data_IF_500580858946
#
_entry.id   IF_500580858946
#
_cell.length_a   1.000
_cell.length_b   1.000
_cell.length_c   1.000
_cell.angle_alpha   90.00
_cell.angle_beta   90.00
_cell.angle_gamma   90.00
#
_symmetry.space_group_name_H-M   'P 1'
#
loop_
_entity.id
_entity.type
_entity.pdbx_description
1 polymer ?
#
# COMPACT_ATOMS: atom_id res chain seq x y z
N UNK A 1 6.15 28.99 25.87
CA UNK A 1 6.84 27.44 25.51
C UNK A 1 6.47 26.28 24.45
N UNK A 2 5.67 26.15 25.07
CA UNK A 2 4.58 24.94 24.29
C UNK A 2 4.63 25.31 22.24
N UNK A 3 4.39 26.10 22.10
CA UNK A 3 5.23 26.85 20.59
C UNK A 3 6.47 26.51 20.18
N UNK A 4 7.32 27.02 21.03
CA UNK A 4 8.80 26.72 20.64
C UNK A 4 9.01 25.05 20.59
N UNK A 5 8.73 24.62 21.38
CA UNK A 5 8.39 23.14 21.44
C UNK A 5 7.49 22.27 20.35
N UNK A 6 6.58 22.89 19.67
CA UNK A 6 6.04 22.16 18.53
C UNK A 6 6.83 22.76 17.48
N UNK A 7 7.98 23.82 16.90
CA UNK A 7 8.43 23.76 16.37
C UNK A 7 10.14 23.49 16.03
N UNK A 8 10.23 22.89 17.31
CA UNK A 8 11.34 22.33 17.41
C UNK A 8 11.45 20.98 16.75
N UNK A 9 10.28 20.43 17.64
CA UNK A 9 9.69 18.71 17.08
C UNK A 9 9.64 18.87 15.31
N UNK A 10 8.89 19.99 14.76
CA UNK A 10 8.31 20.08 13.16
C UNK A 10 9.88 20.01 12.67
N UNK A 11 10.72 20.49 12.62
CA UNK A 11 12.15 20.92 12.84
C UNK A 11 13.22 19.35 12.52
N UNK A 12 12.70 18.63 13.54
CA UNK A 12 13.51 17.22 13.94
C UNK A 12 12.78 16.24 13.12
N UNK A 13 11.26 16.50 12.59
CA UNK A 13 10.16 15.57 11.71
C UNK A 13 10.78 15.79 10.46
N UNK A 14 10.63 17.13 10.13
CA UNK A 14 11.79 17.38 9.19
C UNK A 14 13.06 16.98 8.55
N UNK A 15 13.78 16.74 9.60
CA UNK A 15 15.59 16.18 9.22
C UNK A 15 15.33 14.52 9.25
N UNK A 16 14.42 14.03 9.81
CA UNK A 16 13.89 12.37 9.79
C UNK A 16 13.33 12.34 8.61
N UNK A 17 12.45 12.83 7.90
CA UNK A 17 11.95 12.93 6.82
C UNK A 17 12.77 12.84 5.69
N UNK A 18 13.70 13.87 5.62
CA UNK A 18 14.86 14.34 4.34
C UNK A 18 15.66 13.08 4.75
N UNK A 19 16.18 12.27 5.69
CA UNK A 19 16.97 10.90 5.72
C UNK A 19 16.29 9.68 5.04
N UNK A 20 15.15 9.40 5.85
CA UNK A 20 13.99 8.32 5.17
C UNK A 20 14.39 8.59 3.70
N UNK A 21 14.22 10.37 2.99
CA UNK A 21 13.83 10.26 1.36
C UNK A 21 14.91 9.80 0.87
N UNK A 22 16.25 10.10 1.49
CA UNK A 22 17.85 10.17 1.11
C UNK A 22 18.30 8.15 1.13
N UNK A 23 17.74 7.48 1.98
CA UNK A 23 17.82 6.19 1.99
C UNK A 23 17.01 5.34 0.96
N UNK A 24 15.81 5.76 0.86
CA UNK A 24 14.97 5.40 0.13
C UNK A 24 15.29 5.34 -1.42
N UNK A 25 15.88 6.68 -1.59
CA UNK A 25 16.58 6.80 -2.90
C UNK A 25 17.29 5.81 -3.39
N UNK A 26 18.22 5.91 -2.47
CA UNK A 26 19.61 4.72 -2.25
C UNK A 26 19.49 3.49 -2.08
N UNK A 27 17.93 2.50 -2.13
CA UNK A 27 17.49 1.28 -2.03
C UNK A 27 16.94 1.39 -3.58
N UNK A 28 17.00 -0.01 -4.31
CA UNK A 28 16.63 -0.41 -5.58
C UNK A 28 15.26 -0.88 -5.25
N UNK A 29 14.85 -1.57 -4.33
CA UNK A 29 13.90 -1.62 -4.02
C UNK A 29 12.66 -0.79 -3.79
N UNK A 30 13.30 -0.04 -2.90
CA UNK A 30 12.06 1.46 -1.91
C UNK A 30 12.35 1.97 -3.41
N UNK A 31 13.23 2.47 -4.50
CA UNK A 31 12.90 2.85 -5.72
C UNK A 31 12.00 2.68 -6.29
N UNK A 32 12.04 1.39 -6.98
CA UNK A 32 10.91 0.42 -7.99
C UNK A 32 9.54 0.99 -6.94
N UNK A 33 9.35 0.59 -5.65
CA UNK A 33 8.36 0.58 -4.51
C UNK A 33 7.60 2.11 -4.97
N UNK A 34 8.28 3.20 -4.57
CA UNK A 34 7.99 4.30 -4.95
C UNK A 34 6.96 4.55 -6.14
N UNK A 35 7.61 4.35 -7.52
CA UNK A 35 6.18 3.85 -8.19
C UNK A 35 5.03 3.78 -8.47
N UNK A 36 4.48 3.02 -7.20
CA UNK A 36 3.34 2.64 -6.86
C UNK A 36 2.34 3.81 -6.67
N UNK A 37 1.51 4.14 -7.20
CA UNK A 37 0.47 5.19 -6.83
C UNK A 37 0.38 4.98 -5.36
N UNK A 38 0.39 6.22 -4.10
CA UNK A 38 0.46 5.34 -2.80
C UNK A 38 1.25 5.49 -2.05
N UNK A 39 2.42 4.87 -2.59
CA UNK A 39 3.61 4.58 -1.82
C UNK A 39 4.60 5.82 -2.19
N UNK A 40 4.90 6.18 -0.65
CA UNK A 40 6.10 7.24 -0.53
C UNK A 40 7.36 6.70 0.08
N UNK A 41 8.26 7.37 0.46
CA UNK A 41 9.32 6.96 0.95
C UNK A 41 9.53 6.27 1.96
N UNK A 42 8.90 6.70 3.37
CA UNK A 42 8.27 5.88 4.14
C UNK A 42 7.88 4.80 3.93
N UNK A 43 6.64 4.37 3.02
CA UNK A 43 6.37 3.73 3.05
C UNK A 43 6.98 2.18 2.38
N UNK A 44 8.10 2.66 1.01
CA UNK A 44 8.60 2.04 0.54
C UNK A 44 9.98 1.92 1.60
N UNK A 45 10.58 2.15 1.87
CA UNK A 45 11.41 2.31 3.27
C UNK A 45 10.96 0.86 4.21
N UNK A 46 9.57 1.08 4.67
CA UNK A 46 9.16 0.76 5.02
C UNK A 46 9.23 -0.80 5.10
N UNK A 47 8.78 -1.54 3.51
CA UNK A 47 8.33 -2.31 3.09
C UNK A 47 9.66 -3.18 2.77
N UNK A 48 10.88 -2.08 2.26
CA UNK A 48 12.05 -2.63 1.79
C UNK A 48 13.38 -3.48 2.94
N UNK A 49 12.44 -3.01 4.48
CA UNK A 49 13.35 -3.49 5.47
C UNK A 49 12.91 -4.20 6.15
N UNK A 50 11.44 -4.40 6.60
CA UNK A 50 10.34 -4.68 7.43
C UNK A 50 9.81 -6.06 6.49
N UNK A 51 9.65 -6.01 5.20
CA UNK A 51 9.01 -7.15 4.47
C UNK A 51 10.31 -8.86 4.29
N UNK A 52 9.71 -9.83 4.39
CA UNK A 52 10.32 -11.00 3.99
C UNK A 52 10.93 -10.71 2.58
N UNK A 53 11.93 -11.57 2.59
CA UNK A 53 12.37 -11.57 0.74
C UNK A 53 11.21 -12.22 0.30
N UNK A 54 11.05 -12.25 -1.29
CA UNK A 54 9.60 -12.50 -1.31
C UNK A 54 9.55 -13.55 -1.85
N UNK A 55 10.12 -14.52 -1.90
CA UNK A 55 10.41 -15.94 -2.27
C UNK A 55 9.82 -16.84 -1.46
N UNK A 56 9.92 -16.20 -0.08
CA UNK A 56 9.22 -17.05 1.12
C UNK A 56 7.71 -17.39 0.56
N UNK A 57 7.12 -16.24 -0.34
CA UNK A 57 5.46 -16.35 -0.55
C UNK A 57 5.66 -16.86 -2.30
N UNK A 58 4.77 -17.47 -2.32
CA UNK A 58 4.55 -18.71 -3.59
C UNK A 58 3.50 -17.45 -4.78
N UNK A 59 3.14 -16.72 -4.08
CA UNK A 59 2.34 -15.16 -4.85
C UNK A 59 2.12 -14.35 -4.21
N UNK A 60 1.72 -12.96 -4.84
CA UNK A 60 1.41 -11.97 -3.88
C UNK A 60 0.06 -11.91 -3.28
N UNK A 61 -0.65 -12.82 -3.27
CA UNK A 61 -1.79 -12.88 -2.88
C UNK A 61 -1.54 -13.66 -1.43
N UNK A 62 -0.79 -14.44 -1.06
CA UNK A 62 -0.10 -15.21 0.12
C UNK A 62 0.64 -14.01 0.59
N UNK A 63 1.34 -12.97 0.26
CA UNK A 63 1.94 -11.21 0.76
C UNK A 63 1.10 -11.01 1.69
N UNK A 64 -0.24 -10.30 1.03
CA UNK A 64 -1.20 -9.84 1.45
C UNK A 64 -2.04 -10.01 2.43
N UNK A 65 -1.88 -11.66 2.37
CA UNK A 65 -2.88 -12.06 3.22
C UNK A 65 -1.26 -12.07 4.78
N UNK A 66 -0.24 -12.22 4.75
CA UNK A 66 0.50 -12.15 5.59
C UNK A 66 0.40 -10.96 6.52
N UNK A 67 0.20 -10.05 5.24
CA UNK A 67 0.22 -8.37 6.00
C UNK A 67 -1.81 -8.22 6.35
N UNK A 68 -2.12 -9.36 6.53
CA UNK A 68 -3.53 -9.22 7.04
C UNK A 68 -4.60 -8.54 6.09
N UNK A 69 -4.30 -8.41 4.85
CA UNK A 69 -5.21 -7.12 3.99
C UNK A 69 -6.31 -8.51 3.53
N UNK A 70 -5.95 -9.61 3.73
CA UNK A 70 -7.13 -10.29 3.01
C UNK A 70 -8.16 -11.18 4.29
N UNK A 71 -9.10 -11.22 3.78
CA UNK A 71 -10.50 -11.89 4.35
C UNK A 71 -10.21 -13.11 4.51
N UNK A 72 -10.94 -13.62 6.06
CA UNK A 72 -10.84 -14.59 6.42
C UNK A 72 -11.52 -15.47 5.43
N UNK A 73 -11.05 -16.78 4.92
CA UNK A 73 -12.34 -17.55 3.82
C UNK A 73 -13.21 -18.69 4.72
N UNK A 74 -14.48 -18.81 4.69
CA UNK A 74 -15.27 -19.82 5.85
C UNK A 74 -15.83 -20.73 4.66
N UNK A 75 -15.68 -20.72 3.56
CA UNK A 75 -16.50 -21.59 2.19
C UNK A 75 -16.53 -22.98 2.63
N UNK A 76 -17.54 -23.47 2.00
CA UNK A 76 -18.17 -24.98 2.09
C UNK A 76 -18.46 -25.26 1.36
N UNK A 77 -18.67 -26.45 0.78
CA UNK A 77 -19.68 -27.03 -0.68
C UNK A 77 -19.61 -25.98 -1.83
N UNK A 78 -18.80 -25.41 -1.89
CA UNK A 78 -19.10 -24.85 -3.65
C UNK A 78 -20.01 -23.16 -3.38
N UNK A 79 -19.96 -23.01 -1.81
CA UNK A 79 -20.69 -21.33 -1.59
C UNK A 79 -19.59 -20.47 -1.02
N UNK A 80 -19.06 -19.55 -1.48
CA UNK A 80 -18.14 -18.81 -0.83
C UNK A 80 -18.34 -17.70 -0.20
N UNK A 81 -17.59 -18.02 1.33
CA UNK A 81 -18.10 -16.98 2.00
C UNK A 81 -16.95 -16.28 2.67
N UNK A 82 -16.74 -15.26 2.47
CA UNK A 82 -15.49 -14.29 2.80
C UNK A 82 -16.09 -13.50 3.75
N UNK A 83 -15.39 -13.81 5.39
CA UNK A 83 -15.39 -13.01 6.72
C UNK A 83 -14.23 -11.78 6.95
N UNK A 84 -14.46 -10.94 7.79
CA UNK A 84 -13.28 -10.02 7.72
C UNK A 84 -11.79 -10.30 7.71
N UNK A 85 -11.54 -9.00 7.42
CA UNK A 85 -9.80 -8.97 7.13
C UNK A 85 -9.37 -9.98 9.33
N UNK A 86 -8.56 -10.67 8.80
CA UNK A 86 -8.10 -11.27 10.54
C UNK A 86 -7.25 -10.42 11.54
N UNK A 87 -6.43 -9.09 10.30
CA UNK A 87 -5.41 -8.50 11.13
C UNK A 87 -4.21 -8.77 11.63
N UNK A 88 -4.09 -10.24 11.90
CA UNK A 88 -3.51 -10.96 11.70
C UNK A 88 -2.36 -11.05 10.84
N UNK A 89 -1.20 -10.86 10.84
CA UNK A 89 0.21 -10.04 10.26
C UNK A 89 0.76 -8.57 10.76
N UNK A 90 1.85 -8.82 9.65
CA UNK A 90 2.62 -7.43 10.14
C UNK A 90 1.49 -6.41 9.97
N UNK A 91 1.49 -5.52 11.24
CA UNK A 91 0.18 -4.18 11.57
C UNK A 91 0.67 -2.83 10.77
N UNK A 92 2.32 -2.32 11.15
CA UNK A 92 2.48 -1.16 10.85
C UNK A 92 2.71 -1.14 9.52
N UNK A 93 2.87 -1.68 7.92
CA UNK A 93 3.08 -1.95 6.59
C UNK A 93 1.58 -1.98 6.46
N UNK A 94 0.74 -2.65 7.20
CA UNK A 94 -0.87 -2.84 7.27
C UNK A 94 -1.36 -1.43 6.86
N UNK A 95 -1.53 -0.94 8.40
CA UNK A 95 -1.56 0.55 8.42
C UNK A 95 -0.65 1.64 7.54
N UNK A 96 0.31 1.36 7.21
CA UNK A 96 0.76 2.36 5.96
C UNK A 96 0.21 2.16 4.71
N UNK A 97 0.32 0.68 4.08
CA UNK A 97 -0.49 0.65 2.47
C UNK A 97 -1.89 1.00 2.68
N UNK A 98 -2.96 1.64 3.97
CA UNK A 98 -4.20 1.25 3.93
C UNK A 98 -4.27 3.05 4.19
N UNK A 99 -3.07 3.99 4.62
CA UNK A 99 -2.60 5.05 4.76
C UNK A 99 -2.31 5.89 3.11
N UNK A 100 -1.46 4.94 2.46
CA UNK A 100 -1.00 5.15 1.09
C UNK A 100 -2.09 4.79 0.29
N UNK A 101 -3.25 4.05 0.22
CA UNK A 101 -4.01 4.05 -0.17
C UNK A 101 -5.50 5.13 -0.32
N UNK A 102 -5.21 5.51 0.97
CA UNK A 102 -6.32 6.90 1.39
C UNK A 102 -5.67 8.29 0.59
N UNK A 103 -4.49 8.22 0.51
CA UNK A 103 -3.40 9.30 -0.42
C UNK A 103 -3.94 9.46 -1.75
N UNK A 104 -3.84 8.28 -2.44
CA UNK A 104 -4.37 8.02 -3.59
C UNK A 104 -6.16 8.78 -3.74
N UNK A 105 -7.14 8.02 -2.92
CA UNK A 105 -8.06 8.32 -3.00
C UNK A 105 -8.37 9.85 -2.43
N UNK A 106 -8.05 10.10 -1.55
CA UNK A 106 -8.37 11.87 -1.43
C UNK A 106 -7.68 12.83 -2.59
N UNK A 107 -6.77 12.14 -3.15
CA UNK A 107 -6.20 13.39 -4.34
C UNK A 107 -6.47 12.72 -5.96
N UNK A 108 -7.51 11.97 -5.76
CA UNK A 108 -8.38 10.94 -6.65
C UNK A 108 -8.42 12.10 -8.20
N UNK A 109 -8.17 13.41 -8.10
CA UNK A 109 -8.38 14.26 -8.99
C UNK A 109 -7.10 14.00 -9.79
N UNK A 110 -5.37 14.36 -9.13
CA UNK A 110 -4.26 13.97 -9.78
C UNK A 110 -4.22 12.39 -10.32
N UNK A 111 -4.73 11.45 -9.30
CA UNK A 111 -4.42 10.08 -9.78
C UNK A 111 -5.30 9.48 -11.43
N UNK A 112 -4.95 8.78 -12.26
CA UNK A 112 -5.57 8.85 -13.13
C UNK A 112 -6.27 7.02 -13.02
N UNK A 113 -5.46 6.64 -12.12
CA UNK A 113 -5.98 5.54 -11.75
C UNK A 113 -7.75 5.26 -10.77
N UNK A 114 -7.88 6.82 -10.24
CA UNK A 114 -8.31 7.01 -9.11
C UNK A 114 -10.12 7.38 -10.23
N UNK A 115 -9.90 8.00 -11.40
CA UNK A 115 -10.66 8.78 -12.21
C UNK A 115 -11.95 7.77 -12.35
N UNK A 116 -13.00 8.68 -13.23
CA UNK A 116 -13.51 7.76 -13.21
C UNK A 116 -14.16 7.03 -14.29
N UNK A 117 -14.65 5.70 -14.67
CA UNK A 117 -14.20 4.94 -15.61
C UNK A 117 -13.05 3.53 -15.00
N UNK A 118 -12.27 4.14 -13.84
CA UNK A 118 -11.48 2.78 -13.75
C UNK A 118 -12.49 1.83 -12.84
N UNK A 119 -11.47 1.11 -12.05
CA UNK A 119 -11.85 0.04 -11.20
C UNK A 119 -11.90 0.94 -9.92
N UNK A 120 -11.34 1.64 -9.63
CA UNK A 120 -10.85 2.51 -7.93
C UNK A 120 -12.06 3.14 -8.50
N UNK A 121 -12.29 4.13 -9.12
CA UNK A 121 -13.55 4.95 -9.20
C UNK A 121 -15.14 4.46 -9.36
N UNK A 122 -14.97 3.13 -10.29
CA UNK A 122 -16.45 2.67 -9.90
C UNK A 122 -16.77 2.28 -8.76
N UNK A 123 -15.86 1.68 -8.08
CA UNK A 123 -15.44 1.34 -6.45
C UNK A 123 -16.19 2.05 -5.66
N UNK A 124 -15.71 3.69 -5.92
CA UNK A 124 -15.72 4.33 -4.90
C UNK A 124 -17.25 5.00 -4.95
N UNK A 125 -17.94 4.48 -6.03
CA UNK A 125 -19.42 5.27 -6.31
C UNK A 125 -20.07 4.09 -5.87
N UNK A 126 -19.58 2.60 -5.55
CA UNK A 126 -20.65 1.49 -5.05
C UNK A 126 -20.65 1.08 -3.54
N UNK A 127 -19.31 1.39 -2.99
CA UNK A 127 -18.68 1.02 -1.65
C UNK A 127 -18.26 1.58 -0.47
N UNK A 128 -18.48 1.74 0.77
CA UNK A 128 -18.29 2.37 2.13
C UNK A 128 -16.30 3.01 1.93
N UNK A 129 -16.18 4.17 1.81
CA UNK A 129 -15.28 4.38 1.64
C UNK A 129 -13.66 3.37 2.49
N UNK A 130 -13.77 3.13 3.23
CA UNK A 130 -12.89 2.80 4.07
C UNK A 130 -12.58 1.09 3.13
N UNK A 131 -13.52 0.54 3.11
CA UNK A 131 -13.46 -0.70 2.28
C UNK A 131 -12.75 -0.19 1.04
N UNK A 132 -13.27 0.67 0.16
CA UNK A 132 -11.99 1.00 -0.78
C UNK A 132 -10.81 1.08 -0.67
N UNK A 133 -10.58 2.04 0.20
CA UNK A 133 -9.35 1.64 0.81
C UNK A 133 -8.59 0.47 1.19
N UNK A 134 -9.30 -0.27 1.95
CA UNK A 134 -8.34 -1.53 2.23
C UNK A 134 -8.61 -2.50 1.15
N UNK A 135 -9.51 -2.45 -0.20
CA UNK A 135 -9.23 -3.77 -1.06
C UNK A 135 -8.04 -2.77 -2.05
N UNK A 136 -7.51 -0.83 -2.20
CA UNK A 136 -6.57 -0.78 -2.85
C UNK A 136 -5.33 -1.11 -2.24
N UNK A 137 -5.37 -1.10 -0.49
CA UNK A 137 -4.40 -1.73 -0.41
C UNK A 137 -3.70 -2.79 -0.53
N UNK A 138 -4.75 -3.86 -0.34
CA UNK A 138 -4.69 -5.27 -0.92
C UNK A 138 -4.11 -5.18 -2.59
N UNK A 139 -4.42 -4.82 -3.50
CA UNK A 139 -4.27 -4.67 -4.84
C UNK A 139 -2.66 -4.03 -4.83
N UNK A 140 -2.46 -3.05 -3.67
CA UNK A 140 -1.00 -2.49 -3.91
C UNK A 140 0.00 -3.55 -3.05
N UNK A 141 -0.50 -4.22 -2.00
CA UNK A 141 0.44 -5.40 -1.55
C UNK A 141 0.57 -6.49 -2.96
N UNK A 142 -0.11 -6.40 -3.39
CA UNK A 142 0.24 -7.58 -4.32
C UNK A 142 1.52 -7.01 -5.44
N UNK A 143 1.10 -5.95 -6.26
CA UNK A 143 2.02 -5.41 -6.89
C UNK A 143 3.36 -5.15 -6.18
N UNK A 144 3.16 -4.60 -4.96
CA UNK A 144 4.83 -4.53 -4.25
C UNK A 144 5.53 -5.67 -4.15
N UNK A 145 4.81 -6.83 -4.03
CA UNK A 145 5.59 -8.24 -4.12
C UNK A 145 5.85 -8.70 -5.34
N UNK A 146 5.11 -8.77 -6.51
CA UNK A 146 5.56 -8.83 -7.56
C UNK A 146 6.88 -7.85 -8.39
N UNK A 147 7.08 -6.56 -7.18
CA UNK A 147 8.01 -5.69 -7.98
C UNK A 147 9.09 -6.36 -6.96
N UNK A 148 8.92 -6.48 -5.67
CA UNK A 148 10.56 -6.95 -4.92
C UNK A 148 10.65 -8.33 -5.93
N UNK A 149 9.31 -9.72 -6.37
CA UNK A 149 9.92 -11.24 -6.72
C UNK A 149 10.54 -10.87 -8.21
N UNK A 150 9.91 -9.60 -9.22
CA UNK A 150 10.57 -9.86 -10.13
C UNK A 150 11.65 -8.77 -10.81
N UNK A 151 11.85 -7.42 -9.83
CA UNK A 151 12.52 -6.31 -10.35
C UNK A 151 12.43 -5.66 -11.36
N UNK A 152 10.95 -5.77 -11.51
CA UNK A 152 10.21 -4.43 -12.43
C UNK A 152 9.73 -3.38 -11.61
N UNK A 153 9.65 -1.92 -12.70
CA UNK A 153 9.06 -1.11 -11.93
C UNK A 153 7.60 -1.33 -12.55
N UNK A 154 6.67 -0.22 -11.57
CA UNK A 154 5.14 0.08 -11.84
C UNK A 154 4.67 -0.05 -13.46
N UNK A 155 4.12 -0.62 -13.66
CA UNK A 155 3.31 0.15 -15.40
C UNK A 155 1.75 0.11 -14.91
N UNK A 156 1.35 1.09 -15.17
CA UNK A 156 -0.01 1.72 -14.62
C UNK A 156 -0.64 0.71 -16.06
N UNK A 157 -2.06 -0.26 -15.38
CA UNK A 157 -2.44 -1.01 -16.17
C UNK A 157 -3.49 -0.11 -17.34
N UNK A 158 -3.25 -0.49 -18.62
CA UNK A 158 -3.90 0.30 -19.67
C UNK A 158 -4.98 -0.10 -19.45
N UNK A 159 -5.98 1.04 -19.80
CA UNK A 159 -7.57 1.01 -20.01
C UNK A 159 -8.11 0.07 -20.01
N UNK A 160 -8.81 -0.65 -19.78
CA UNK A 160 -9.74 -1.51 -20.69
C UNK A 160 -10.49 -0.87 -21.57
N UNK A 161 -10.54 -0.66 -22.70
CA UNK A 161 -11.41 -0.04 -23.74
C UNK A 161 -12.77 -0.72 -23.59
#
# INVERSE_FOLDING_TARGET
MLVATLRHLETEIGKLDAEISRRAKGNEVARRLMTIPGIGPLIATALATLAPPPEIFRKGRDFAAWLGLTPRQHSTGGKQRLGATTKMGERSLRRLLIIGANSVIIKRHVHASARAGTWLGGMLTRKPPMLVRVALANKMARIVWALMAHGDVYRAPAAAV
#
